data_IF_503760413610
#
_entry.id   IF_503760413610
#
_cell.length_a   1.000
_cell.length_b   1.000
_cell.length_c   1.000
_cell.angle_alpha   90.00
_cell.angle_beta   90.00
_cell.angle_gamma   90.00
#
_symmetry.space_group_name_H-M   'P 1'
#
loop_
_entity.id
_entity.type
_entity.pdbx_description
1 polymer ?
#
# COMPACT_ATOMS: atom_id res chain seq x y z
N UNK A 1 53.52 -49.52 24.40
CA UNK A 1 53.71 -48.96 23.52
C UNK A 1 52.29 -47.93 23.33
N UNK A 2 52.47 -46.38 23.33
CA UNK A 2 51.31 -45.58 23.19
C UNK A 2 51.09 -45.68 22.03
N UNK A 3 49.85 -45.85 21.64
CA UNK A 3 49.13 -45.33 20.11
C UNK A 3 49.12 -43.95 20.12
N UNK A 4 49.83 -43.31 18.88
CA UNK A 4 49.30 -41.61 18.87
C UNK A 4 48.31 -41.54 18.18
N UNK A 5 47.46 -40.87 18.66
CA UNK A 5 46.25 -40.70 17.89
C UNK A 5 46.60 -39.80 16.52
N UNK A 6 45.55 -39.99 15.54
CA UNK A 6 45.62 -39.28 14.76
C UNK A 6 45.58 -38.18 14.56
N UNK A 7 46.20 -36.47 14.65
CA UNK A 7 46.22 -35.39 14.32
C UNK A 7 45.15 -35.38 13.07
N UNK A 8 44.04 -34.51 13.44
CA UNK A 8 43.18 -34.05 12.72
C UNK A 8 44.12 -32.61 12.05
N UNK A 9 43.89 -33.01 10.20
CA UNK A 9 44.70 -32.12 10.09
C UNK A 9 43.79 -30.27 9.96
N UNK A 10 43.86 -29.18 10.70
CA UNK A 10 43.24 -27.80 10.92
C UNK A 10 43.04 -27.13 9.55
N UNK A 11 44.20 -27.32 8.98
CA UNK A 11 43.99 -26.84 7.35
C UNK A 11 43.13 -27.71 6.85
N UNK A 12 42.60 -28.47 6.34
CA UNK A 12 41.53 -29.31 5.81
C UNK A 12 40.56 -29.35 6.44
N UNK A 13 39.83 -28.95 7.41
CA UNK A 13 38.74 -28.85 8.26
C UNK A 13 38.56 -27.28 8.29
N UNK A 14 39.53 -26.43 8.11
CA UNK A 14 39.52 -24.99 7.71
C UNK A 14 38.75 -24.84 6.20
N UNK A 15 39.35 -25.42 5.23
CA UNK A 15 38.61 -25.12 4.03
C UNK A 15 37.32 -25.77 3.42
N UNK A 16 37.13 -27.28 4.53
CA UNK A 16 35.84 -27.95 4.20
C UNK A 16 34.59 -26.61 4.98
N UNK A 17 35.02 -26.34 6.27
CA UNK A 17 34.33 -25.47 6.79
C UNK A 17 33.66 -23.97 6.20
N UNK A 18 34.96 -23.65 5.00
CA UNK A 18 34.57 -22.10 4.43
C UNK A 18 34.07 -22.58 2.88
N UNK A 19 33.61 -24.10 2.24
CA UNK A 19 33.39 -24.21 1.21
C UNK A 19 31.43 -24.66 1.70
N UNK A 20 31.28 -24.99 2.79
CA UNK A 20 29.98 -25.21 3.45
C UNK A 20 29.41 -23.61 3.48
N UNK A 21 30.30 -22.60 4.34
CA UNK A 21 29.82 -21.24 4.46
C UNK A 21 29.57 -20.76 2.96
N UNK A 22 30.53 -20.92 2.01
CA UNK A 22 30.67 -20.64 0.53
C UNK A 22 28.72 -21.09 0.58
N UNK A 23 28.60 -22.38 0.45
CA UNK A 23 27.33 -23.13 -0.14
C UNK A 23 26.24 -22.74 0.23
N UNK A 24 26.22 -22.17 1.77
CA UNK A 24 24.79 -21.66 2.49
C UNK A 24 24.62 -20.43 2.27
N UNK A 25 25.88 -19.47 1.97
CA UNK A 25 25.76 -18.54 1.33
C UNK A 25 25.20 -18.12 0.07
N UNK A 26 25.31 -19.20 -0.88
CA UNK A 26 24.95 -19.58 -2.49
C UNK A 26 23.83 -20.00 -2.65
N UNK A 27 23.39 -20.76 -1.52
CA UNK A 27 21.98 -21.59 -1.22
C UNK A 27 20.63 -20.74 -0.88
N UNK A 28 21.52 -19.83 0.50
CA UNK A 28 20.38 -19.25 1.18
C UNK A 28 19.90 -17.55 0.11
N UNK A 29 19.20 -17.92 -0.84
CA UNK A 29 18.70 -16.69 -1.35
C UNK A 29 17.89 -16.18 -0.88
N UNK A 30 17.83 -15.20 0.48
CA UNK A 30 16.55 -14.46 0.95
C UNK A 30 15.62 -14.20 0.03
N UNK A 31 14.54 -15.31 -0.28
CA UNK A 31 13.33 -14.46 -1.05
C UNK A 31 13.09 -12.98 -0.89
N UNK A 32 13.20 -12.05 -1.17
CA UNK A 32 12.48 -10.79 -0.58
C UNK A 32 10.75 -10.93 -0.92
N UNK A 33 10.38 -11.46 -0.05
CA UNK A 33 9.04 -10.99 -0.03
C UNK A 33 8.89 -9.63 -0.75
N UNK A 34 8.12 -10.24 -1.92
CA UNK A 34 7.85 -9.05 -3.00
C UNK A 34 6.36 -8.91 -2.91
N UNK A 35 5.68 -8.17 -1.83
CA UNK A 35 4.54 -8.32 -0.75
C UNK A 35 4.36 -6.59 -0.96
N UNK A 36 2.74 -6.48 -0.99
CA UNK A 36 2.54 -5.01 -0.83
C UNK A 36 2.31 -4.94 0.74
N UNK A 37 3.41 -3.90 1.02
CA UNK A 37 3.84 -3.10 2.58
C UNK A 37 2.82 -2.15 3.00
N UNK A 38 1.87 -2.88 3.83
CA UNK A 38 0.54 -2.01 4.53
C UNK A 38 1.40 -1.80 5.68
N UNK A 39 1.41 -0.84 6.08
CA UNK A 39 1.39 0.01 7.46
C UNK A 39 -1.00 -0.10 7.92
N UNK A 40 -0.33 -0.70 9.00
CA UNK A 40 -2.05 -1.28 9.75
C UNK A 40 -1.96 0.51 10.37
N UNK A 41 -3.30 0.74 10.65
CA UNK A 41 -3.53 1.69 11.55
C UNK A 41 -3.22 1.98 12.83
N UNK A 42 -2.44 2.94 13.54
CA UNK A 42 -2.31 2.51 15.03
C UNK A 42 -3.76 2.23 15.83
N UNK A 43 -3.54 1.30 16.41
CA UNK A 43 -4.26 0.95 17.64
C UNK A 43 -5.47 2.01 18.40
N UNK A 44 -6.49 2.23 17.96
CA UNK A 44 -7.33 3.49 18.82
C UNK A 44 -7.09 3.23 20.15
N UNK A 45 -6.80 4.47 20.68
CA UNK A 45 -6.35 4.65 22.21
C UNK A 45 -7.99 4.58 22.91
N UNK A 46 -8.08 3.55 23.85
CA UNK A 46 -9.16 2.90 25.09
C UNK A 46 -9.91 4.23 25.09
N UNK A 47 -9.07 5.24 25.77
CA UNK A 47 -9.54 6.50 26.12
C UNK A 47 -10.08 7.80 25.02
N UNK A 48 -9.86 7.09 23.95
CA UNK A 48 -10.64 8.21 22.91
C UNK A 48 -11.94 7.37 22.64
N UNK A 49 -12.83 8.75 22.89
CA UNK A 49 -14.20 8.41 22.72
C UNK A 49 -14.44 8.44 21.23
N UNK A 50 -15.06 7.18 20.48
CA UNK A 50 -15.25 7.44 19.36
C UNK A 50 -15.90 8.48 18.70
N UNK A 51 -14.71 9.31 18.27
CA UNK A 51 -15.78 10.69 17.98
C UNK A 51 -16.16 10.12 16.12
N UNK A 52 -17.52 9.78 16.22
CA UNK A 52 -18.73 9.59 15.15
C UNK A 52 -17.93 10.54 14.37
N UNK A 53 -16.75 10.56 13.36
CA UNK A 53 -16.75 11.18 12.42
C UNK A 53 -17.28 10.94 11.65
N UNK A 54 -18.60 11.58 11.29
CA UNK A 54 -19.34 11.59 10.39
C UNK A 54 -18.58 11.66 9.08
N UNK A 55 -17.85 10.55 8.29
CA UNK A 55 -17.09 11.18 7.19
C UNK A 55 -18.69 10.82 5.67
N UNK A 56 -18.75 12.47 5.32
CA UNK A 56 -19.28 12.96 4.73
C UNK A 56 -19.51 11.78 3.60
N UNK A 57 -20.70 11.02 2.78
CA UNK A 57 -20.73 10.51 1.65
C UNK A 57 -20.21 10.47 0.59
N UNK A 58 -19.64 11.87 0.47
CA UNK A 58 -18.99 12.37 -0.55
C UNK A 58 -17.77 12.07 -0.79
N UNK A 59 -17.16 11.92 0.82
CA UNK A 59 -15.66 11.39 1.03
C UNK A 59 -15.55 10.34 0.58
N UNK A 60 -16.25 9.21 0.27
CA UNK A 60 -15.82 7.57 0.87
C UNK A 60 -16.39 7.25 -0.75
N UNK A 61 -15.34 6.64 -1.54
CA UNK A 61 -15.35 5.78 -2.63
C UNK A 61 -15.52 4.20 -2.80
N UNK A 62 -16.67 3.51 -3.15
CA UNK A 62 -16.94 1.91 -2.72
C UNK A 62 -16.52 1.47 -3.58
N UNK A 63 -15.18 0.72 -3.72
CA UNK A 63 -14.82 -0.21 -4.32
C UNK A 63 -15.38 -1.84 -4.29
N UNK A 64 -16.08 -2.46 -5.20
CA UNK A 64 -16.49 -3.79 -4.97
C UNK A 64 -15.76 -4.90 -5.65
N UNK A 65 -15.75 -5.91 -5.45
CA UNK A 65 -15.36 -7.11 -6.15
C UNK A 65 -16.68 -8.56 -6.19
N UNK A 66 -17.29 -8.73 -7.05
CA UNK A 66 -18.15 -9.70 -6.86
C UNK A 66 -17.52 -11.07 -7.18
N UNK A 67 -17.75 -12.14 -7.11
CA UNK A 67 -17.55 -13.27 -6.33
C UNK A 67 -17.46 -13.95 -8.12
N UNK A 68 -18.09 -13.15 -9.29
CA UNK A 68 -17.55 -13.31 -10.79
C UNK A 68 -16.65 -12.59 -11.45
N UNK A 69 -15.44 -11.36 -10.20
CA UNK A 69 -14.63 -10.95 -10.62
C UNK A 69 -15.24 -9.98 -11.37
N UNK A 70 -16.13 -9.08 -11.02
CA UNK A 70 -16.32 -7.61 -11.68
C UNK A 70 -16.21 -7.02 -10.52
N UNK A 71 -16.09 -6.01 -11.05
CA UNK A 71 -15.51 -4.46 -10.57
C UNK A 71 -17.26 -3.22 -10.88
N UNK A 72 -16.93 -3.06 -9.22
CA UNK A 72 -17.89 -1.74 -9.53
C UNK A 72 -16.86 -0.77 -8.32
N UNK A 73 -17.29 0.49 -8.93
CA UNK A 73 -16.63 1.37 -8.12
C UNK A 73 -18.01 2.96 -8.17
N UNK A 74 -18.16 3.33 -7.04
CA UNK A 74 -19.25 3.48 -6.54
C UNK A 74 -20.52 3.13 -7.31
N UNK A 75 -21.02 3.61 -8.03
CA UNK A 75 -21.94 3.33 -8.90
C UNK A 75 -22.30 2.66 -10.22
N UNK A 76 -20.79 2.67 -10.82
CA UNK A 76 -20.66 1.98 -12.02
C UNK A 76 -19.90 0.99 -12.40
N UNK A 77 -20.41 -0.22 -13.25
CA UNK A 77 -19.21 -1.30 -13.01
C UNK A 77 -18.45 -0.96 -13.93
N UNK A 78 -17.38 -1.02 -14.53
CA UNK A 78 -16.26 -1.05 -14.65
C UNK A 78 -14.91 -1.99 -15.10
N UNK A 79 -14.47 -2.16 -15.79
CA UNK A 79 -12.88 -2.81 -16.24
C UNK A 79 -11.89 -2.32 -15.19
N UNK A 80 -11.02 -3.49 -14.79
CA UNK A 80 -9.62 -2.43 -13.97
C UNK A 80 -9.07 -2.00 -13.91
N UNK A 81 -9.00 -1.88 -15.48
CA UNK A 81 -7.50 -0.69 -16.32
C UNK A 81 -7.98 0.50 -15.99
N UNK A 82 -9.63 0.71 -16.14
CA UNK A 82 -9.46 2.01 -15.49
C UNK A 82 -10.13 2.94 -14.47
N UNK A 83 -9.89 1.33 -13.60
CA UNK A 83 -9.82 2.12 -11.77
C UNK A 83 -9.13 3.08 -11.53
N UNK A 84 -7.57 3.09 -11.87
CA UNK A 84 -6.79 4.02 -11.86
C UNK A 84 -7.22 5.70 -12.34
N UNK A 85 -7.67 5.73 -13.46
CA UNK A 85 -8.14 7.00 -13.81
C UNK A 85 -9.16 7.56 -13.08
N UNK A 86 -10.09 6.71 -12.86
CA UNK A 86 -11.21 6.86 -11.86
C UNK A 86 -10.76 7.37 -10.14
N UNK A 87 -10.32 6.83 -10.28
CA UNK A 87 -9.45 6.82 -8.58
C UNK A 87 -8.60 7.92 -8.20
N UNK A 88 -8.10 8.71 -9.28
CA UNK A 88 -6.92 9.65 -9.45
C UNK A 88 -8.00 11.28 -9.50
N UNK A 89 -9.03 11.24 -10.79
CA UNK A 89 -9.92 11.82 -10.66
C UNK A 89 -11.03 11.91 -9.48
N UNK A 90 -11.24 10.68 -8.33
CA UNK A 90 -11.97 11.43 -7.29
C UNK A 90 -11.07 11.92 -6.25
N UNK A 91 -9.90 11.27 -6.01
CA UNK A 91 -8.87 11.79 -4.81
C UNK A 91 -8.45 13.39 -5.32
N UNK A 92 -8.16 13.19 -6.35
CA UNK A 92 -7.89 14.89 -6.86
C UNK A 92 -8.41 16.14 -6.79
N UNK A 93 -9.99 16.01 -7.14
CA UNK A 93 -11.32 16.82 -7.69
C UNK A 93 -11.02 17.88 -7.83
N UNK A 94 -10.44 17.85 -9.55
CA UNK A 94 -10.15 19.27 -10.04
C UNK A 94 -10.97 20.12 -10.39
N UNK A 95 -12.31 19.62 -10.38
CA UNK A 95 -13.38 20.66 -10.63
C UNK A 95 -13.81 21.52 -9.25
N UNK A 96 -13.47 20.57 -8.09
CA UNK A 96 -14.12 20.84 -6.68
C UNK A 96 -16.03 20.69 -6.59
N UNK A 97 -15.96 19.57 -7.56
CA UNK A 97 -17.12 18.65 -7.55
C UNK A 97 -17.83 18.82 -6.49
N UNK A 98 -19.07 19.13 -6.22
CA UNK A 98 -19.64 18.42 -4.71
C UNK A 98 -19.97 17.35 -4.69
N UNK A 99 -20.15 16.60 -5.36
CA UNK A 99 -20.00 14.84 -5.37
C UNK A 99 -18.92 14.04 -4.96
N UNK A 100 -17.58 14.68 -5.29
CA UNK A 100 -16.32 14.39 -4.70
C UNK A 100 -16.00 14.74 -3.40
N UNK A 101 -15.14 14.08 -3.30
CA UNK A 101 -14.30 14.57 -1.44
C UNK A 101 -14.35 16.24 -1.69
N UNK A 102 -13.79 16.16 0.12
CA UNK A 102 -13.80 17.46 0.26
C UNK A 102 -12.20 18.01 0.33
N UNK A 103 -11.19 18.92 -0.09
CA UNK A 103 -10.19 19.13 0.44
C UNK A 103 -9.96 19.99 1.86
N UNK A 104 -9.02 19.39 2.32
CA UNK A 104 -8.74 20.52 3.63
C UNK A 104 -7.60 20.86 3.68
N UNK A 105 -6.92 22.02 4.35
CA UNK A 105 -6.14 22.93 3.95
C UNK A 105 -5.11 22.45 5.49
N UNK A 106 -3.99 21.49 5.30
CA UNK A 106 -2.83 21.02 6.25
C UNK A 106 -2.00 21.96 6.30
N UNK A 107 -1.35 22.45 7.47
CA UNK A 107 0.11 22.88 7.60
C UNK A 107 0.83 21.55 7.67
N UNK A 108 1.88 21.54 6.66
CA UNK A 108 3.19 20.20 6.73
C UNK A 108 4.44 20.85 7.20
N UNK A 109 4.81 20.55 8.48
CA UNK A 109 6.23 20.59 8.59
C UNK A 109 6.80 20.65 7.89
N UNK A 110 7.81 22.04 7.35
CA UNK A 110 8.59 21.99 6.45
C UNK A 110 8.65 21.91 4.77
N UNK A 111 6.69 22.05 4.71
CA UNK A 111 6.67 22.36 3.39
C UNK A 111 5.63 23.73 3.73
N UNK A 112 4.80 23.97 4.73
CA UNK A 112 3.45 24.43 4.46
C UNK A 112 2.21 24.55 4.31
N UNK A 113 1.66 25.18 4.30
CA UNK A 113 0.13 25.46 4.07
C UNK A 113 -0.18 24.52 2.64
N UNK A 114 -0.99 23.36 2.77
CA UNK A 114 -1.09 22.11 1.79
C UNK A 114 -2.64 21.38 1.85
N UNK A 115 -3.03 21.51 -0.16
CA UNK A 115 -4.54 21.04 0.47
C UNK A 115 -4.26 19.39 0.36
N UNK A 116 -4.77 19.19 1.02
CA UNK A 116 -4.84 17.43 1.03
C UNK A 116 -6.17 17.07 1.37
N UNK A 117 -6.73 15.78 0.05
CA UNK A 117 -7.70 15.26 -0.17
C UNK A 117 -8.72 15.24 1.30
N UNK A 118 -9.74 15.16 1.57
CA UNK A 118 -10.51 13.45 2.53
C UNK A 118 -11.11 12.49 2.10
N UNK A 119 -10.50 12.28 1.04
CA UNK A 119 -11.10 10.85 0.32
C UNK A 119 -10.55 9.71 1.04
N UNK A 120 -11.52 8.66 1.06
CA UNK A 120 -11.23 7.39 1.54
C UNK A 120 -11.50 6.44 0.72
N UNK A 121 -10.96 5.28 0.32
CA UNK A 121 -11.01 3.87 -0.65
C UNK A 121 -11.38 3.44 0.21
N UNK A 122 -12.71 2.62 0.22
CA UNK A 122 -13.19 1.33 1.00
C UNK A 122 -13.96 0.27 -0.59
N UNK A 123 -12.73 -0.39 -0.45
CA UNK A 123 -12.49 -2.15 -0.94
C UNK A 123 -13.28 -2.92 -0.36
N UNK A 124 -14.29 -3.43 -0.86
CA UNK A 124 -14.96 -4.74 -0.45
C UNK A 124 -15.22 -5.59 -1.33
N UNK A 125 -14.97 -6.96 -1.07
CA UNK A 125 -14.83 -7.97 -1.97
C UNK A 125 -15.52 -9.29 -1.16
N UNK A 126 -16.10 -10.16 -1.82
CA UNK A 126 -17.16 -10.91 -1.99
C UNK A 126 -16.30 -12.14 -1.54
N UNK A 127 -16.90 -13.59 -0.31
CA UNK A 127 -15.57 -14.34 -0.26
C UNK A 127 -15.50 -14.79 -1.60
N UNK A 128 -16.36 -15.11 -2.81
CA UNK A 128 -15.97 -16.00 -3.67
C UNK A 128 -15.37 -15.31 -4.69
N UNK A 129 -14.34 -14.00 -4.37
CA UNK A 129 -13.74 -13.60 -5.17
C UNK A 129 -12.28 -14.14 -5.44
N UNK A 130 -11.64 -13.82 -6.67
CA UNK A 130 -10.60 -14.73 -6.90
C UNK A 130 -9.30 -13.61 -6.03
N UNK A 131 -8.36 -14.26 -5.63
CA UNK A 131 -7.29 -13.59 -5.35
C UNK A 131 -6.80 -12.75 -6.25
N UNK A 132 -6.45 -13.19 -7.44
CA UNK A 132 -6.11 -12.66 -9.11
C UNK A 132 -6.35 -11.27 -9.05
N UNK A 133 -7.88 -11.55 -9.12
CA UNK A 133 -8.85 -9.70 -8.99
C UNK A 133 -8.73 -8.96 -8.05
N UNK A 134 -8.50 -9.16 -6.71
CA UNK A 134 -8.45 -9.02 -5.67
C UNK A 134 -7.04 -7.89 -5.94
N UNK A 135 -5.84 -8.79 -6.46
CA UNK A 135 -4.51 -8.09 -6.08
C UNK A 135 -4.17 -7.46 -7.25
N UNK A 136 -5.20 -7.10 -8.30
CA UNK A 136 -5.15 -6.91 -9.66
C UNK A 136 -5.59 -5.33 -9.28
N UNK A 137 -7.20 -5.08 -8.68
CA UNK A 137 -7.13 -4.00 -7.91
C UNK A 137 -6.72 -3.39 -7.16
N UNK A 138 -5.89 -3.84 -6.26
CA UNK A 138 -5.20 -3.74 -5.25
C UNK A 138 -4.16 -2.67 -5.59
N UNK A 139 -2.91 -3.14 -6.62
CA UNK A 139 -2.20 -3.22 -7.49
C UNK A 139 -3.06 -1.69 -8.16
N UNK A 140 -4.10 -1.72 -8.89
CA UNK A 140 -4.41 -0.18 -9.70
C UNK A 140 -4.60 0.72 -8.53
N UNK A 141 -5.45 0.50 -7.80
CA UNK A 141 -5.56 1.56 -6.48
C UNK A 141 -4.09 2.05 -5.70
N UNK A 142 -2.97 1.43 -5.74
CA UNK A 142 -1.86 1.74 -5.61
C UNK A 142 -1.21 2.67 -6.16
N UNK A 143 -1.18 1.85 -7.61
CA UNK A 143 -0.67 2.88 -8.65
C UNK A 143 -1.39 3.89 -8.81
N UNK A 144 -2.37 4.68 -8.81
CA UNK A 144 -3.61 5.50 -8.66
C UNK A 144 -2.96 6.59 -7.65
N UNK A 145 -2.34 5.96 -6.23
CA UNK A 145 -1.71 6.97 -5.25
C UNK A 145 -0.80 7.76 -5.76
N UNK A 146 0.09 6.54 -6.31
CA UNK A 146 1.30 6.39 -6.54
C UNK A 146 1.73 7.53 -7.93
N UNK A 147 1.25 7.27 -8.75
CA UNK A 147 1.26 8.31 -9.81
C UNK A 147 0.80 9.79 -9.32
N UNK A 148 -0.53 10.17 -8.46
CA UNK A 148 -0.66 11.31 -7.86
C UNK A 148 0.73 12.07 -6.94
N UNK A 149 1.55 11.48 -6.18
CA UNK A 149 2.89 11.39 -5.16
C UNK A 149 3.45 11.68 -6.33
N UNK A 150 3.74 11.06 -7.27
CA UNK A 150 4.95 11.06 -8.46
C UNK A 150 4.35 12.75 -8.85
N UNK A 151 2.89 13.08 -9.53
CA UNK A 151 2.69 14.07 -9.86
C UNK A 151 2.88 15.71 -8.65
N UNK A 152 2.95 15.48 -7.57
CA UNK A 152 3.12 16.26 -6.62
C UNK A 152 4.60 16.42 -6.06
N UNK A 153 5.36 15.47 -6.63
CA UNK A 153 6.82 15.49 -6.32
C UNK A 153 7.39 15.97 -7.72
N UNK A 154 7.08 15.82 -8.82
CA UNK A 154 7.30 16.89 -9.66
C UNK A 154 7.23 18.06 -10.31
N UNK A 155 5.74 18.49 -9.51
CA UNK A 155 6.03 19.86 -9.65
C UNK A 155 6.47 20.61 -8.19
N UNK A 156 6.76 19.89 -7.04
CA UNK A 156 7.20 20.90 -5.72
C UNK A 156 8.36 20.63 -5.51
N UNK A 157 9.05 19.27 -5.86
CA UNK A 157 10.74 18.78 -5.46
C UNK A 157 11.17 19.12 -7.56
N UNK A 158 10.56 19.07 -8.19
CA UNK A 158 11.40 18.59 -9.84
C UNK A 158 11.71 17.07 -9.67
N UNK A 159 11.45 16.41 -8.64
CA UNK A 159 11.88 15.09 -8.87
C UNK A 159 10.67 14.10 -8.98
N UNK A 160 10.84 12.44 -9.18
CA UNK A 160 9.62 11.70 -9.33
C UNK A 160 10.18 11.44 -7.71
N UNK A 161 9.16 10.64 -6.76
CA UNK A 161 8.46 10.48 -5.56
C UNK A 161 9.63 9.52 -4.63
N UNK A 162 10.38 8.44 -6.18
CA UNK A 162 10.97 6.89 -5.26
C UNK A 162 12.46 7.58 -5.29
N UNK A 163 12.60 9.21 -5.80
CA UNK A 163 13.98 9.50 -5.64
C UNK A 163 14.33 10.57 -4.59
N UNK A 164 12.90 11.34 -4.09
CA UNK A 164 13.37 11.99 -2.69
C UNK A 164 14.03 11.47 -1.27
N UNK A 165 14.65 11.96 -1.00
CA UNK A 165 15.30 12.09 0.04
C UNK A 165 13.79 11.84 1.55
N UNK A 166 13.68 10.78 2.35
CA UNK A 166 13.27 10.38 2.79
C UNK A 166 12.02 11.43 3.96
N UNK A 167 12.75 12.58 4.18
CA UNK A 167 11.91 14.08 4.69
C UNK A 167 11.50 14.27 3.77
N UNK A 168 11.42 14.46 2.30
CA UNK A 168 10.04 14.75 1.14
C UNK A 168 9.49 14.04 1.14
N UNK A 169 9.95 12.39 0.91
CA UNK A 169 9.43 11.57 1.08
C UNK A 169 8.06 11.51 2.09
N UNK A 170 8.17 11.77 3.00
CA UNK A 170 7.14 11.88 4.46
C UNK A 170 6.25 13.30 4.47
N UNK A 171 6.57 14.30 3.63
CA UNK A 171 5.56 15.70 3.22
C UNK A 171 4.90 15.03 2.10
N UNK A 172 5.21 14.13 0.82
CA UNK A 172 4.36 14.04 0.12
C UNK A 172 3.62 13.01 0.76
N UNK A 173 3.82 12.13 1.50
CA UNK A 173 2.92 11.17 1.69
C UNK A 173 1.68 11.91 2.68
N UNK A 174 2.20 12.93 3.34
CA UNK A 174 1.57 13.94 4.64
C UNK A 174 0.40 14.11 3.35
N UNK A 175 1.01 14.94 2.36
CA UNK A 175 -0.13 15.48 0.79
C UNK A 175 -0.73 15.02 0.40
N UNK A 176 -0.33 13.69 0.08
CA UNK A 176 -1.14 12.20 -0.47
C UNK A 176 -1.52 11.18 0.30
N UNK A 177 -2.20 11.80 1.66
CA UNK A 177 -2.41 9.80 2.09
C UNK A 177 -2.96 8.27 1.37
N UNK A 178 -2.42 7.64 1.67
CA UNK A 178 -3.49 6.12 1.13
C UNK A 178 -4.14 6.10 1.67
N UNK A 179 -5.50 6.51 1.47
CA UNK A 179 -6.57 6.44 2.29
C UNK A 179 -7.58 5.13 2.42
N UNK A 180 -6.88 4.32 1.96
CA UNK A 180 -7.53 2.55 1.41
C UNK A 180 -7.60 1.80 2.88
N UNK A 181 -9.14 1.83 3.11
CA UNK A 181 -10.05 0.93 3.71
C UNK A 181 -10.38 -0.02 3.42
N UNK A 182 -10.45 -1.20 4.01
CA UNK A 182 -10.96 -2.78 3.65
C UNK A 182 -11.74 -2.86 4.72
N UNK A 183 -13.10 -3.57 4.08
CA UNK A 183 -14.04 -4.43 4.71
C UNK A 183 -14.12 -5.37 4.74
N UNK A 184 -14.60 -5.80 5.76
CA UNK A 184 -14.93 -7.89 6.06
C UNK A 184 -15.42 -8.49 4.78
N UNK A 185 -15.12 -8.70 4.17
CA UNK A 185 -16.12 -9.74 3.11
C UNK A 185 -17.40 -10.67 3.36
N UNK A 186 -18.20 -9.88 2.53
CA UNK A 186 -19.95 -9.86 2.90
C UNK A 186 -20.35 -11.35 2.14
N UNK A 187 -20.69 -12.30 3.15
CA UNK A 187 -21.25 -13.41 2.14
C UNK A 187 -22.58 -12.94 1.68
N UNK A 188 -22.95 -13.18 0.32
CA UNK A 188 -23.86 -12.44 -0.50
C UNK A 188 -24.64 -13.77 -0.55
N UNK A 189 -24.08 -14.74 -0.06
CA UNK A 189 -24.99 -16.37 -0.18
C UNK A 189 -26.32 -16.50 0.55
N UNK A 190 -26.38 -16.12 1.37
CA UNK A 190 -27.26 -15.81 2.18
C UNK A 190 -28.69 -15.02 2.03
N UNK A 191 -29.99 -14.92 0.94
CA UNK A 191 -30.76 -14.65 0.96
C UNK A 191 -31.82 -16.10 0.20
#
# INVERSE_FOLDING_TARGET
MARKTPEINSSSTADMAFILLCFFLMTTTMDQDKGLQRRLPPMPDPNQKAQDQKVNRRNIIVVKINSADRLLAGTEPMHVSLLKDKIKEFLLNPTNDPNLPEKEEIDIEGFGPCEVSKGVISLQNDRGTSYQAYIAVQNELVKAVNEIRDEFSMANFGQPYIKLDEEKQEIVRKAVPQNISEAEPKDVSKK
#
